data_IF_102643576921
#
_entry.id   IF_102643576921
#
_cell.length_a   1.000
_cell.length_b   1.000
_cell.length_c   1.000
_cell.angle_alpha   90.00
_cell.angle_beta   90.00
_cell.angle_gamma   90.00
#
_symmetry.space_group_name_H-M   'P 1'
#
loop_
_entity.id
_entity.type
_entity.pdbx_description
1 polymer ?
#
# COMPACT_ATOMS: atom_id res chain seq x y z
N UNK A 1 -16.68 -17.05 -0.69
CA UNK A 1 -15.85 -17.06 -2.29
C UNK A 1 -15.09 -16.05 -2.07
N UNK A 2 -15.20 -14.75 -2.34
CA UNK A 2 -14.71 -13.42 -2.51
C UNK A 2 -12.95 -13.51 -1.91
N UNK A 3 -13.49 -13.59 -0.60
CA UNK A 3 -11.76 -13.79 0.37
C UNK A 3 -10.73 -14.84 -0.41
N UNK A 4 -11.67 -16.08 -1.04
CA UNK A 4 -10.42 -16.95 -1.78
C UNK A 4 -10.10 -16.99 -2.79
N UNK A 5 -10.74 -16.00 -3.78
CA UNK A 5 -10.08 -15.80 -5.03
C UNK A 5 -9.59 -14.35 -4.99
N UNK A 6 -9.58 -13.44 -3.86
CA UNK A 6 -8.74 -12.15 -3.49
C UNK A 6 -6.94 -12.58 -3.24
N UNK A 7 -7.49 -13.94 -1.85
CA UNK A 7 -5.99 -14.61 -2.04
C UNK A 7 -5.42 -15.21 -3.22
N UNK A 8 -6.04 -16.16 -3.97
CA UNK A 8 -5.79 -16.46 -4.97
C UNK A 8 -5.20 -15.53 -6.25
N UNK A 9 -5.86 -14.86 -6.44
CA UNK A 9 -5.09 -13.83 -7.76
C UNK A 9 -3.92 -12.70 -6.81
N UNK A 10 -4.02 -12.28 -5.40
CA UNK A 10 -2.95 -11.87 -4.93
C UNK A 10 -1.83 -12.50 -4.86
N UNK A 11 -2.04 -13.69 -4.53
CA UNK A 11 -0.52 -14.47 -4.44
C UNK A 11 -0.07 -14.91 -6.21
N UNK A 12 -1.12 -15.41 -6.75
CA UNK A 12 -0.69 -15.63 -8.13
C UNK A 12 0.15 -14.48 -9.10
N UNK A 13 -0.42 -13.52 -8.68
CA UNK A 13 0.29 -11.61 -9.16
C UNK A 13 1.54 -11.73 -8.47
N UNK A 14 1.51 -11.98 -7.12
CA UNK A 14 2.91 -11.33 -6.36
C UNK A 14 3.94 -12.63 -7.14
N UNK A 15 3.68 -13.74 -6.83
CA UNK A 15 4.80 -14.67 -7.42
C UNK A 15 4.99 -14.50 -9.03
N UNK A 16 4.29 -14.02 -9.89
CA UNK A 16 4.26 -14.04 -10.95
C UNK A 16 5.56 -12.61 -11.01
N UNK A 17 5.50 -11.68 -10.58
CA UNK A 17 6.48 -10.76 -10.08
C UNK A 17 7.86 -10.86 -9.95
N UNK A 18 8.12 -11.93 -9.12
CA UNK A 18 9.43 -12.40 -8.75
C UNK A 18 10.31 -12.33 -9.40
N UNK A 19 10.16 -12.69 -11.04
CA UNK A 19 11.64 -12.88 -12.27
C UNK A 19 11.83 -11.18 -12.53
N UNK A 20 11.23 -10.32 -12.24
CA UNK A 20 11.17 -8.39 -11.68
C UNK A 20 11.57 -8.28 -10.95
N UNK A 21 11.88 -8.91 -9.85
CA UNK A 21 13.13 -8.28 -8.95
C UNK A 21 13.86 -7.31 -8.78
N UNK A 22 14.85 -7.70 -9.99
CA UNK A 22 16.16 -7.02 -10.73
C UNK A 22 15.51 -5.61 -11.22
N UNK A 23 14.37 -4.92 -11.83
CA UNK A 23 13.83 -3.92 -12.00
C UNK A 23 13.89 -3.13 -10.75
N UNK A 24 13.52 -3.34 -10.04
CA UNK A 24 13.35 -2.76 -8.38
C UNK A 24 14.43 -2.70 -7.53
N UNK A 25 15.78 -3.08 -8.32
CA UNK A 25 16.83 -2.90 -7.68
C UNK A 25 17.42 -1.07 -7.05
N UNK A 26 16.97 -0.12 -8.04
CA UNK A 26 17.13 1.16 -7.73
C UNK A 26 15.75 1.98 -6.75
N UNK A 27 15.27 1.18 -6.51
CA UNK A 27 13.95 1.29 -5.58
C UNK A 27 14.42 0.52 -3.96
N UNK A 28 14.90 -0.67 -4.02
CA UNK A 28 15.75 -1.23 -2.94
C UNK A 28 16.70 -0.14 -2.34
N UNK A 29 17.42 0.16 -3.38
CA UNK A 29 18.90 0.90 -2.72
C UNK A 29 18.21 2.50 -2.47
N UNK A 30 17.42 3.22 -2.77
CA UNK A 30 16.50 4.14 -2.28
C UNK A 30 16.24 4.32 -0.86
N UNK A 31 15.36 2.99 -1.12
CA UNK A 31 14.32 2.55 0.39
C UNK A 31 15.36 2.41 1.29
N UNK A 32 16.69 1.36 1.40
CA UNK A 32 17.69 0.97 2.24
C UNK A 32 18.32 2.42 2.63
N UNK A 33 18.83 3.56 1.65
CA UNK A 33 19.19 4.82 2.15
C UNK A 33 18.84 5.45 2.87
N UNK A 34 17.43 5.70 2.45
CA UNK A 34 16.02 6.12 3.53
C UNK A 34 15.95 6.11 5.08
N UNK A 35 15.53 4.20 4.62
CA UNK A 35 15.95 3.86 6.28
C UNK A 35 17.17 4.04 7.20
N UNK A 36 18.71 3.87 6.69
CA UNK A 36 19.45 3.60 7.31
C UNK A 36 19.95 5.21 7.89
N UNK A 37 19.27 6.16 7.72
CA UNK A 37 19.08 7.44 8.00
C UNK A 37 18.21 7.45 9.64
N UNK A 38 17.34 6.40 9.64
CA UNK A 38 16.96 6.25 10.65
C UNK A 38 16.94 5.13 11.37
N UNK A 39 18.18 4.34 11.20
CA UNK A 39 18.58 3.14 12.08
C UNK A 39 17.35 2.09 11.65
N UNK A 40 17.37 1.78 10.29
CA UNK A 40 15.69 0.45 9.52
C UNK A 40 16.55 0.13 8.96
N UNK A 41 17.50 0.78 8.01
CA UNK A 41 18.40 -0.39 6.78
C UNK A 41 18.61 -1.72 7.19
N UNK A 42 18.30 -2.31 5.96
CA UNK A 42 18.44 -3.71 5.93
C UNK A 42 18.94 -4.19 5.19
N UNK A 43 19.72 -3.94 4.34
CA UNK A 43 20.69 -3.89 2.76
C UNK A 43 19.46 -4.13 1.65
N UNK A 44 20.02 -3.48 0.72
CA UNK A 44 19.32 -3.16 -0.49
C UNK A 44 18.92 -4.23 -0.89
N UNK A 45 19.00 -5.56 -1.40
CA UNK A 45 18.38 -6.98 -1.43
C UNK A 45 17.14 -7.06 -0.92
N UNK A 46 17.12 -7.12 0.72
CA UNK A 46 15.74 -7.18 1.42
C UNK A 46 14.82 -5.82 1.11
N UNK A 47 16.06 -4.69 0.91
CA UNK A 47 14.51 -3.43 0.98
C UNK A 47 14.30 -3.38 -0.72
N UNK A 48 14.76 -4.32 -1.37
CA UNK A 48 13.81 -4.87 -2.82
C UNK A 48 13.12 -5.31 -2.70
N UNK A 49 13.42 -6.24 -2.29
CA UNK A 49 12.02 -7.42 -2.14
C UNK A 49 10.83 -7.12 -1.40
N UNK A 50 11.35 -5.76 0.08
CA UNK A 50 10.03 -5.01 0.13
C UNK A 50 9.60 -4.66 -0.19
N UNK A 51 10.21 -3.58 -1.27
CA UNK A 51 10.09 -2.68 -1.61
C UNK A 51 8.77 -3.03 -3.08
N UNK A 52 8.99 -3.90 -3.86
CA UNK A 52 8.33 -5.08 -4.88
C UNK A 52 6.94 -5.34 -4.21
N UNK A 53 7.20 -5.88 -2.83
CA UNK A 53 5.67 -6.50 -2.05
C UNK A 53 5.01 -5.64 -1.61
N UNK A 54 5.56 -4.04 -1.01
CA UNK A 54 4.74 -3.45 -0.86
C UNK A 54 3.78 -2.69 -1.95
N UNK A 55 4.43 -2.05 -2.96
CA UNK A 55 4.17 -1.86 -3.90
C UNK A 55 3.15 -2.04 -4.72
N UNK A 56 3.38 -3.63 -4.68
CA UNK A 56 2.16 -5.06 -5.42
C UNK A 56 0.99 -4.77 -4.69
N UNK A 57 1.48 -4.64 -3.12
CA UNK A 57 0.31 -4.66 -2.23
C UNK A 57 -1.00 -3.94 -2.17
N UNK A 58 -0.14 -2.37 -1.89
CA UNK A 58 -0.66 -1.42 -2.55
C UNK A 58 -1.44 -1.23 -3.47
N UNK A 59 -1.51 -1.44 -4.94
CA UNK A 59 -1.27 -1.58 -5.89
C UNK A 59 -2.71 -2.10 -5.98
N UNK A 60 -2.38 -3.42 -5.24
CA UNK A 60 -3.82 -4.75 -5.47
C UNK A 60 -4.70 -4.30 -4.80
N UNK A 61 -4.66 -3.73 -3.35
CA UNK A 61 -5.65 -3.41 -2.39
C UNK A 61 -6.59 -2.18 -3.09
N UNK A 62 -5.83 -1.15 -3.71
CA UNK A 62 -6.39 -0.25 -3.91
C UNK A 62 -7.10 -0.58 -5.60
N UNK A 63 -6.55 -1.05 -6.53
CA UNK A 63 -7.64 -1.94 -7.49
C UNK A 63 -8.75 -2.62 -7.31
N UNK A 64 -8.43 -3.58 -6.24
CA UNK A 64 -9.43 -4.44 -5.84
C UNK A 64 -10.58 -3.94 -5.15
N UNK A 65 -10.08 -2.72 -4.32
CA UNK A 65 -11.50 -1.65 -3.52
C UNK A 65 -11.91 -1.04 -4.62
N UNK A 66 -11.04 -0.21 -5.85
CA UNK A 66 -12.47 0.43 -6.79
C UNK A 66 -13.14 -0.41 -7.54
N UNK A 67 -12.66 -1.93 -8.11
CA UNK A 67 -13.34 -2.68 -9.09
C UNK A 67 -14.70 -3.46 -7.89
N UNK A 68 -14.69 -3.58 -6.98
CA UNK A 68 -15.42 -4.22 -5.89
C UNK A 68 -16.04 -3.15 -4.89
N UNK A 69 -15.97 -1.80 -4.65
CA UNK A 69 -16.47 -1.16 -4.09
C UNK A 69 -17.86 -1.24 -4.00
N UNK A 70 -18.38 -1.37 -3.32
CA UNK A 70 -20.46 -1.31 -3.30
C UNK A 70 -20.50 0.48 -3.44
N UNK A 71 -21.27 0.50 -4.79
CA UNK A 71 -21.67 1.96 -4.95
C UNK A 71 -22.01 2.93 -3.44
N UNK A 72 -21.40 4.26 -4.07
CA UNK A 72 -21.33 5.17 -2.75
C UNK A 72 -23.27 5.39 -2.08
N UNK A 73 -23.90 4.77 -2.53
CA UNK A 73 -25.43 4.39 -1.90
C UNK A 73 -25.60 5.05 -0.15
N UNK A 74 -24.42 4.93 0.47
CA UNK A 74 -24.59 5.01 1.99
C UNK A 74 -23.70 6.12 2.63
N UNK A 75 -22.76 6.85 1.30
CA UNK A 75 -21.83 7.84 1.68
C UNK A 75 -22.84 9.12 2.18
N UNK A 76 -22.67 9.63 3.22
CA UNK A 76 -23.34 10.72 3.93
C UNK A 76 -24.13 12.49 2.70
N UNK A 77 -25.06 12.17 2.92
CA UNK A 77 -25.73 13.23 1.70
C UNK A 77 -24.89 14.69 1.39
N UNK A 78 -23.88 14.73 2.49
CA UNK A 78 -22.73 15.74 2.41
C UNK A 78 -21.45 15.31 2.87
N UNK A 79 -20.57 15.47 2.28
CA UNK A 79 -19.06 15.36 2.61
C UNK A 79 -18.83 16.87 3.19
N UNK A 80 -18.14 17.17 4.15
CA UNK A 80 -17.68 18.41 4.32
C UNK A 80 -16.23 18.68 3.81
N UNK A 81 -15.47 19.58 4.30
CA UNK A 81 -14.02 19.84 4.23
C UNK A 81 -13.41 19.10 5.53
N UNK A 82 -14.21 19.40 6.32
CA UNK A 82 -13.58 18.37 7.88
C UNK A 82 -13.20 17.31 7.21
N UNK A 83 -14.10 16.08 7.14
CA UNK A 83 -14.40 14.61 6.56
C UNK A 83 -13.10 14.96 5.62
N UNK A 84 -12.92 15.28 4.74
CA UNK A 84 -11.76 15.35 3.82
C UNK A 84 -10.41 15.49 4.40
N UNK A 85 -10.05 15.97 5.23
CA UNK A 85 -8.62 16.52 6.20
C UNK A 85 -8.86 15.52 7.18
N UNK A 86 -9.91 15.10 7.64
CA UNK A 86 -10.00 13.71 8.62
C UNK A 86 -9.08 12.45 7.81
N UNK A 87 -9.71 11.85 6.51
CA UNK A 87 -9.83 11.31 5.83
C UNK A 87 -8.21 11.36 5.72
N UNK A 88 -7.47 12.49 4.92
CA UNK A 88 -6.60 13.01 4.72
C UNK A 88 -5.18 12.12 5.40
N UNK A 89 -5.44 12.70 7.09
CA UNK A 89 -4.82 12.60 8.43
C UNK A 89 -4.51 10.97 8.50
N UNK A 90 -6.12 10.35 8.48
CA UNK A 90 -6.40 8.80 8.85
C UNK A 90 -5.41 8.15 8.01
N UNK A 91 -5.11 8.69 6.44
CA UNK A 91 -4.68 7.89 5.16
C UNK A 91 -3.36 7.80 5.79
N UNK A 92 -2.97 9.40 5.89
CA UNK A 92 -1.33 9.21 6.40
C UNK A 92 -0.56 8.73 7.00
N UNK A 93 -1.80 8.81 8.41
CA UNK A 93 -0.96 7.51 9.74
C UNK A 93 -1.05 6.89 9.39
N UNK A 94 -1.90 6.22 8.53
CA UNK A 94 -1.81 4.38 8.30
C UNK A 94 -0.66 4.10 7.55
N UNK A 95 -0.39 5.03 6.37
CA UNK A 95 0.53 4.88 5.39
C UNK A 95 1.95 5.12 6.28
N UNK A 96 2.20 5.58 7.43
CA UNK A 96 3.53 5.80 7.73
C UNK A 96 3.78 4.68 8.39
N UNK A 97 2.68 4.47 9.27
CA UNK A 97 2.51 3.31 10.41
C UNK A 97 2.79 1.98 9.32
N UNK A 98 2.53 1.73 8.19
CA UNK A 98 2.69 0.87 7.51
C UNK A 98 4.46 0.67 6.86
N UNK A 99 4.66 1.89 6.32
CA UNK A 99 6.46 2.13 6.33
C UNK A 99 7.52 1.45 7.42
N UNK A 100 6.98 2.19 8.84
CA UNK A 100 7.54 1.92 10.16
C UNK A 100 7.75 0.48 9.99
N UNK A 101 6.70 0.02 10.28
CA UNK A 101 6.54 -1.67 9.74
C UNK A 101 7.32 -2.29 8.70
N UNK A 102 7.75 -1.98 7.77
CA UNK A 102 8.24 -2.21 6.67
C UNK A 102 9.73 -2.45 7.13
N UNK A 103 10.09 -1.33 7.63
CA UNK A 103 11.85 -0.87 7.55
C UNK A 103 12.12 -1.70 9.39
N UNK A 104 10.89 -2.18 10.45
CA UNK A 104 10.92 -3.27 11.06
C UNK A 104 11.15 -4.52 10.40
N UNK A 105 10.00 -4.54 9.57
CA UNK A 105 10.25 -6.11 9.23
C UNK A 105 11.29 -6.50 8.21
N UNK A 106 12.30 -5.14 7.85
CA UNK A 106 13.39 -5.63 7.17
C UNK A 106 14.90 -6.02 8.31
N UNK A 107 14.81 -5.01 8.85
CA UNK A 107 15.91 -5.11 9.84
C UNK A 107 15.70 -6.43 10.67
N UNK A 108 14.42 -7.61 10.96
CA UNK A 108 14.33 -8.54 11.67
C UNK A 108 14.52 -9.37 10.24
N UNK A 109 13.96 -9.45 9.20
CA UNK A 109 14.83 -10.50 8.06
C UNK A 109 15.97 -10.41 7.68
N UNK A 110 16.64 -9.17 7.77
CA UNK A 110 18.01 -9.40 7.19
C UNK A 110 18.94 -10.30 7.70
N UNK A 111 18.77 -11.07 8.74
CA UNK A 111 19.96 -11.84 9.74
C UNK A 111 18.93 -13.53 9.36
N UNK A 112 18.60 -13.68 8.97
CA UNK A 112 17.46 -15.14 8.50
C UNK A 112 18.22 -15.87 7.57
N UNK A 113 18.32 -16.94 7.63
CA UNK A 113 18.85 -17.68 6.60
C UNK A 113 18.11 -18.17 5.29
N UNK A 114 17.34 -17.33 4.72
CA UNK A 114 15.92 -17.77 3.34
C UNK A 114 16.47 -18.04 2.14
N UNK A 115 16.49 -18.61 1.61
CA UNK A 115 16.57 -18.33 -0.33
C UNK A 115 16.02 -17.17 -0.38
N UNK A 116 16.32 -16.90 -2.07
CA UNK A 116 16.05 -14.75 -1.94
C UNK A 116 13.88 -15.41 -2.09
N UNK A 117 13.33 -16.51 -2.89
CA UNK A 117 11.98 -16.43 -3.55
C UNK A 117 11.47 -16.75 -1.61
N UNK A 118 11.79 -17.44 -0.58
CA UNK A 118 11.19 -17.71 0.70
C UNK A 118 11.22 -16.21 1.41
N UNK A 119 12.46 -15.26 1.27
CA UNK A 119 12.37 -14.37 2.22
C UNK A 119 10.97 -13.16 1.20
N UNK A 120 11.56 -13.30 -0.07
CA UNK A 120 10.25 -12.30 -0.94
C UNK A 120 8.82 -13.15 -0.82
N UNK A 121 8.34 -14.36 -0.54
CA UNK A 121 7.13 -14.86 -0.69
C UNK A 121 6.70 -14.52 0.88
N UNK A 122 7.40 -14.48 1.93
CA UNK A 122 7.25 -13.56 2.93
C UNK A 122 6.90 -12.28 3.12
N UNK A 123 7.26 -11.67 2.82
CA UNK A 123 7.47 -10.31 2.64
C UNK A 123 5.86 -10.18 1.77
N UNK A 124 5.61 -10.55 0.51
CA UNK A 124 4.56 -10.44 -0.15
C UNK A 124 3.70 -11.25 0.66
N UNK A 125 3.64 -11.68 2.21
CA UNK A 125 2.63 -12.34 2.87
C UNK A 125 2.60 -10.55 3.90
N UNK A 126 3.14 -10.52 4.07
CA UNK A 126 3.35 -9.67 5.58
C UNK A 126 2.88 -7.74 5.25
N UNK A 127 2.97 -7.47 3.31
CA UNK A 127 2.62 -6.81 2.67
C UNK A 127 0.99 -6.44 2.73
N UNK A 128 0.80 -7.71 1.98
CA UNK A 128 -0.65 -7.85 2.46
C UNK A 128 -1.75 -7.04 2.76
N UNK A 129 -1.21 -7.24 4.35
CA UNK A 129 -1.53 -6.64 5.69
C UNK A 129 -1.63 -5.10 5.31
N UNK A 130 -0.21 -4.70 5.35
CA UNK A 130 0.27 -3.35 5.31
C UNK A 130 -0.36 -2.71 3.69
N UNK A 131 -0.46 -3.34 3.14
CA UNK A 131 -1.02 -2.54 1.78
C UNK A 131 -2.74 -2.11 2.20
N UNK A 132 -2.81 -2.79 3.23
CA UNK A 132 -5.07 -2.08 3.97
C UNK A 132 -4.76 -0.46 3.60
N UNK A 133 -3.99 0.34 4.07
CA UNK A 133 -3.51 1.32 3.91
C UNK A 133 -4.13 1.95 2.42
N UNK A 134 -4.48 1.50 1.56
CA UNK A 134 -4.58 2.13 0.28
C UNK A 134 -6.01 1.89 -0.31
N UNK A 135 -6.49 1.60 0.84
CA UNK A 135 -8.50 1.32 1.00
C UNK A 135 -8.36 2.69 1.82
N UNK A 136 -7.93 3.29 2.93
CA UNK A 136 -7.57 4.68 3.28
C UNK A 136 -7.82 5.72 1.94
N UNK A 137 -7.07 5.37 1.55
CA UNK A 137 -6.23 6.47 0.34
C UNK A 137 -7.57 6.09 -0.82
N UNK A 138 -8.51 5.02 -0.94
CA UNK A 138 -9.27 5.43 -1.79
C UNK A 138 -10.39 6.09 -1.61
N UNK A 139 -10.77 5.95 -0.06
CA UNK A 139 -11.42 6.75 0.78
C UNK A 139 -11.34 8.20 0.75
N UNK A 140 -10.20 8.68 1.03
CA UNK A 140 -9.85 9.72 0.68
C UNK A 140 -10.11 10.56 -0.38
N UNK A 141 -9.44 9.64 -1.51
CA UNK A 141 -9.40 10.30 -2.96
C UNK A 141 -11.18 10.41 -3.11
N UNK A 142 -12.44 9.54 -2.96
CA UNK A 142 -13.68 9.66 -3.42
C UNK A 142 -13.92 11.08 -2.46
N UNK A 143 -13.50 11.09 -1.16
CA UNK A 143 -13.87 12.25 -0.66
C UNK A 143 -13.75 13.83 -1.25
N UNK A 144 -12.24 13.49 -1.28
CA UNK A 144 -11.68 14.98 -2.56
C UNK A 144 -12.60 15.28 -3.54
N UNK A 145 -12.96 14.22 -4.33
CA UNK A 145 -13.54 14.18 -5.36
C UNK A 145 -14.69 15.41 -5.52
N UNK A 146 -15.56 14.55 -4.59
CA UNK A 146 -16.93 14.65 -3.99
C UNK A 146 -17.26 16.28 -3.60
N UNK A 147 -16.04 16.53 -2.51
CA UNK A 147 -16.42 18.23 -2.36
C UNK A 147 -15.33 18.76 -3.30
N UNK A 148 -14.69 18.89 -4.35
CA UNK A 148 -14.32 19.71 -5.60
C UNK A 148 -15.27 19.39 -6.27
N UNK A 149 -15.92 18.48 -6.78
CA UNK A 149 -17.36 18.20 -7.60
C UNK A 149 -18.50 19.38 -7.09
N UNK A 150 -18.56 19.66 -5.81
CA UNK A 150 -19.78 20.05 -5.17
C UNK A 150 -19.21 21.88 -5.53
N UNK A 151 -18.16 21.83 -4.79
CA UNK A 151 -17.00 23.32 -5.28
C UNK A 151 -17.02 24.29 -6.28
N UNK A 152 -17.24 23.35 -7.47
CA UNK A 152 -17.31 23.23 -8.92
C UNK A 152 -18.35 23.60 -9.26
N UNK A 153 -19.61 23.09 -8.64
CA UNK A 153 -21.08 22.76 -9.18
C UNK A 153 -21.76 24.37 -8.06
N UNK A 154 -21.38 24.50 -7.28
CA UNK A 154 -21.90 25.79 -6.53
C UNK A 154 -21.48 26.73 -6.53
N UNK A 155 -20.36 27.48 -7.40
CA UNK A 155 -19.38 28.43 -8.24
C UNK A 155 -19.85 28.87 -9.40
N UNK A 156 -20.85 28.00 -9.66
CA UNK A 156 -21.74 27.87 -11.05
C UNK A 156 -23.32 28.81 -11.15
N UNK A 157 -23.84 28.83 -10.34
CA UNK A 157 -24.63 29.41 -9.58
C UNK A 157 -25.04 31.08 -9.29
#
# INVERSE_FOLDING_TARGET
MKVIAFLAIYFAGGVALFPFLDLMRPVGVLLDHFYSQIFLGSDADVAQRLSLSFIYASLFHLVWSALFSEAAKRWASSVSVRDVCYLAFQCLSLFFISLISLGLVGVTSQHVPRTDFHQYFTFLVICMLLGLWAWSLKDFLVAAFHCTGRRITGTTK
#
